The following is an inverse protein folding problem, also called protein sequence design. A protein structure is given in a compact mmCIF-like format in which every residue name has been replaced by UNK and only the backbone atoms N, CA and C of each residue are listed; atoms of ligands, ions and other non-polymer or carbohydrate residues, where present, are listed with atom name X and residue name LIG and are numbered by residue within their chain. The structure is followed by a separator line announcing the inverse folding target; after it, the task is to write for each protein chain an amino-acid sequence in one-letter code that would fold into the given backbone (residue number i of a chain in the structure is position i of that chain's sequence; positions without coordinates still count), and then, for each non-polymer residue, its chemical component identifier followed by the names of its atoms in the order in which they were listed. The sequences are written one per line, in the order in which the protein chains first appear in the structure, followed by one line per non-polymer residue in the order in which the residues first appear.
data_IF_187475079109
#
_entry.id   IF_187475079109
#
_cell.length_a   1.000
_cell.length_b   1.000
_cell.length_c   1.000
_cell.angle_alpha   90.00
_cell.angle_beta   90.00
_cell.angle_gamma   90.00
#
_symmetry.space_group_name_H-M   'P 1'
#
loop_
_entity.id
_entity.type
_entity.pdbx_description
1 polymer ?
#
# COMPACT_ATOMS: atom_id res chain seq x y z
N UNK A 1 -1.99 -6.99 -30.72
CA UNK A 1 -2.17 -5.99 -29.64
C UNK A 1 -2.72 -4.71 -30.50
N UNK A 2 -3.48 -4.05 -30.05
CA UNK A 2 -4.06 -3.27 -30.69
C UNK A 2 -2.93 -2.05 -30.87
N UNK A 3 -3.19 -0.90 -31.92
CA UNK A 3 -2.21 0.64 -32.74
C UNK A 3 -1.86 0.84 -31.42
N UNK A 4 -2.78 1.70 -30.17
CA UNK A 4 -2.31 2.02 -28.94
C UNK A 4 -1.45 1.40 -28.25
N UNK A 5 -1.08 0.32 -28.80
CA UNK A 5 -0.22 -0.84 -27.67
C UNK A 5 -0.99 -1.63 -26.72
N UNK A 6 -2.05 -1.17 -26.22
CA UNK A 6 -2.89 -2.35 -25.39
C UNK A 6 -2.91 -3.85 -26.08
N UNK A 7 -3.37 -4.71 -25.13
CA UNK A 7 -3.81 -6.09 -25.85
C UNK A 7 -5.57 -6.16 -25.90
N UNK A 8 -5.53 -7.02 -27.06
CA UNK A 8 -6.99 -7.44 -27.87
C UNK A 8 -7.71 -7.09 -26.34
N UNK A 9 -9.04 -7.01 -26.36
CA UNK A 9 -10.09 -6.68 -25.71
C UNK A 9 -10.87 -7.83 -25.94
N UNK A 10 -10.96 -8.24 -24.25
CA UNK A 10 -11.88 -9.07 -23.89
C UNK A 10 -13.47 -9.30 -23.93
N UNK A 11 -13.54 -9.55 -24.87
CA UNK A 11 -15.15 -9.99 -25.84
C UNK A 11 -15.14 -11.29 -27.21
N UNK A 12 -16.22 -11.26 -27.52
CA UNK A 12 -16.40 -11.81 -28.73
C UNK A 12 -16.11 -11.27 -30.12
N UNK A 13 -14.72 -11.83 -30.86
CA UNK A 13 -14.36 -11.34 -32.16
C UNK A 13 -14.94 -12.29 -33.29
N UNK A 14 -15.42 -11.57 -34.18
CA UNK A 14 -15.73 -12.15 -35.33
C UNK A 14 -14.51 -11.84 -36.68
N UNK A 15 -13.53 -13.41 -36.62
CA UNK A 15 -12.81 -13.53 -37.45
C UNK A 15 -13.11 -13.67 -39.44
N UNK A 16 -12.45 -13.02 -39.89
CA UNK A 16 -12.62 -13.48 -41.57
C UNK A 16 -11.80 -14.44 -41.44
N UNK A 17 -12.48 -15.57 -41.88
CA UNK A 17 -12.39 -16.55 -42.85
C UNK A 17 -11.56 -16.79 -44.13
N UNK A 18 -10.03 -17.03 -44.49
CA UNK A 18 -10.21 -17.04 -45.79
C UNK A 18 -9.40 -17.88 -46.60
N UNK A 19 -10.05 -18.50 -47.27
CA UNK A 19 -9.55 -19.64 -48.43
C UNK A 19 -7.99 -19.97 -48.55
N UNK A 20 -7.54 -21.02 -47.87
CA UNK A 20 -6.38 -21.25 -48.55
C UNK A 20 -5.95 -22.78 -49.45
N UNK A 21 -6.08 -22.46 -50.32
CA UNK A 21 -5.70 -23.24 -52.11
C UNK A 21 -5.13 -24.15 -51.62
N UNK A 22 -3.41 -24.16 -51.68
CA UNK A 22 -2.23 -24.68 -51.17
C UNK A 22 -1.70 -24.63 -49.65
N UNK A 23 -1.09 -25.50 -48.93
CA UNK A 23 -0.18 -25.00 -48.01
C UNK A 23 1.26 -24.63 -48.65
N UNK A 24 2.05 -24.42 -49.78
CA UNK A 24 2.77 -23.63 -49.93
C UNK A 24 2.48 -21.93 -49.78
N UNK A 25 1.10 -21.70 -50.63
CA UNK A 25 1.18 -20.17 -50.19
C UNK A 25 1.11 -19.25 -48.90
N UNK A 26 1.14 -20.32 -47.77
CA UNK A 26 1.33 -19.57 -46.23
C UNK A 26 2.79 -19.67 -46.31
N UNK A 27 3.60 -20.29 -46.82
CA UNK A 27 5.28 -20.33 -46.56
C UNK A 27 6.19 -18.52 -46.48
N UNK A 28 4.84 -17.83 -47.01
CA UNK A 28 4.88 -16.34 -46.74
C UNK A 28 3.93 -15.69 -46.02
N UNK A 29 3.95 -15.75 -44.33
CA UNK A 29 2.85 -15.45 -43.71
C UNK A 29 2.82 -14.19 -43.61
N UNK A 30 3.65 -13.19 -44.00
CA UNK A 30 3.31 -11.91 -43.97
C UNK A 30 2.20 -11.65 -44.78
N UNK A 31 1.72 -12.49 -46.14
CA UNK A 31 0.42 -12.39 -46.82
C UNK A 31 -1.19 -12.63 -46.24
N UNK A 32 -0.73 -13.24 -45.27
CA UNK A 32 -1.68 -13.46 -44.40
C UNK A 32 -2.20 -12.49 -43.54
N UNK A 33 -0.81 -11.77 -42.91
CA UNK A 33 -0.94 -11.24 -41.88
C UNK A 33 -1.26 -9.58 -42.07
N UNK A 34 -0.61 -9.33 -43.54
CA UNK A 34 -0.91 -8.11 -44.32
C UNK A 34 -2.97 -7.93 -44.55
N UNK A 35 -3.90 -8.82 -44.19
CA UNK A 35 -4.86 -9.00 -44.23
C UNK A 35 -5.99 -8.56 -43.07
N UNK A 36 -7.30 -7.98 -43.83
CA UNK A 36 -8.32 -7.84 -42.66
C UNK A 36 -8.50 -8.18 -41.78
N UNK A 37 -8.46 -8.85 -40.47
CA UNK A 37 -8.27 -10.07 -39.51
C UNK A 37 -10.07 -10.18 -39.34
N UNK A 38 -11.06 -8.71 -39.02
CA UNK A 38 -12.43 -8.65 -38.85
C UNK A 38 -12.83 -7.19 -39.26
N UNK A 39 -14.13 -6.81 -39.50
CA UNK A 39 -14.70 -5.98 -39.91
C UNK A 39 -13.89 -4.21 -39.22
N UNK A 40 -13.14 -3.98 -38.37
CA UNK A 40 -12.96 -2.85 -38.52
C UNK A 40 -12.29 -2.20 -38.49
N UNK A 41 -10.74 -3.79 -39.14
CA UNK A 41 -9.74 -3.63 -39.67
C UNK A 41 -10.01 -3.08 -41.36
N UNK A 42 -11.42 -3.64 -41.70
CA UNK A 42 -11.88 -3.08 -43.12
C UNK A 42 -11.85 -1.82 -43.67
N UNK A 43 -11.75 -1.03 -42.64
CA UNK A 43 -12.24 0.88 -42.83
C UNK A 43 -10.68 1.88 -42.82
N UNK A 44 -9.44 0.45 -42.49
CA UNK A 44 -8.00 1.33 -42.66
C UNK A 44 -7.46 1.00 -43.45
N UNK A 45 -7.96 -0.15 -44.02
CA UNK A 45 -7.20 -0.38 -45.63
C UNK A 45 -7.78 0.04 -46.93
N UNK A 46 -7.42 1.11 -47.32
CA UNK A 46 -8.32 1.42 -49.02
C UNK A 46 -7.70 0.80 -49.72
N UNK A 47 -6.31 -0.21 -49.81
CA UNK A 47 -5.59 -0.35 -51.17
C UNK A 47 -5.69 -2.00 -50.73
N UNK A 48 -6.80 -2.52 -50.69
CA UNK A 48 -6.93 -4.52 -50.96
C UNK A 48 -6.50 -4.36 -52.68
N UNK A 49 -5.01 -4.93 -52.70
CA UNK A 49 -5.21 -5.58 -54.27
C UNK A 49 -6.08 -6.39 -55.08
N UNK A 50 -7.05 -6.01 -55.71
CA UNK A 50 -7.59 -6.64 -56.65
C UNK A 50 -7.20 -8.38 -57.20
N UNK A 51 -6.25 -8.69 -57.04
CA UNK A 51 -6.02 -10.54 -56.72
C UNK A 51 -5.44 -10.59 -55.94
N UNK A 52 -6.01 -10.89 -54.64
CA UNK A 52 -5.59 -11.22 -52.71
C UNK A 52 -5.35 -13.25 -53.46
N UNK A 53 -4.21 -13.48 -52.91
CA UNK A 53 -3.52 -14.66 -52.70
C UNK A 53 -4.90 -15.92 -51.94
N UNK A 54 -5.36 -14.76 -51.00
CA UNK A 54 -6.26 -15.76 -50.00
C UNK A 54 -7.76 -15.09 -50.35
N UNK A 55 -8.31 -15.66 -50.71
CA UNK A 55 -10.20 -15.03 -50.74
C UNK A 55 -10.58 -14.92 -49.65
N UNK A 56 -11.53 -14.51 -49.58
CA UNK A 56 -12.05 -14.21 -47.80
C UNK A 56 -13.80 -15.20 -48.50
N UNK A 57 -13.53 -15.85 -47.29
CA UNK A 57 -15.25 -16.67 -47.57
C UNK A 57 -16.41 -15.47 -46.98
N UNK A 58 -17.49 -15.79 -48.23
CA UNK A 58 -18.78 -15.03 -47.47
C UNK A 58 -19.52 -16.14 -46.84
N UNK A 59 -19.50 -17.44 -46.71
CA UNK A 59 -20.25 -18.10 -46.41
C UNK A 59 -20.05 -18.87 -45.13
N UNK A 60 -19.02 -18.10 -44.26
CA UNK A 60 -18.23 -19.22 -43.03
C UNK A 60 -17.82 -17.97 -42.26
N UNK A 61 -18.47 -17.54 -40.88
CA UNK A 61 -18.48 -17.07 -39.90
C UNK A 61 -17.27 -18.18 -38.37
N UNK A 62 -16.67 -17.20 -38.29
CA UNK A 62 -16.15 -17.74 -37.11
C UNK A 62 -15.39 -16.65 -35.64
N UNK A 63 -15.91 -17.31 -35.02
CA UNK A 63 -16.21 -16.42 -33.56
C UNK A 63 -15.21 -16.96 -32.60
N UNK A 64 -14.27 -16.15 -32.11
CA UNK A 64 -13.22 -16.19 -30.86
C UNK A 64 -13.89 -15.44 -29.49
N UNK A 65 -14.25 -16.10 -28.64
CA UNK A 65 -14.32 -15.13 -27.36
C UNK A 65 -13.13 -15.28 -26.63
N UNK A 66 -12.60 -14.19 -26.33
CA UNK A 66 -11.03 -13.89 -25.49
C UNK A 66 -11.31 -13.51 -23.93
N UNK A 67 -10.80 -13.92 -23.08
CA UNK A 67 -10.77 -13.50 -21.72
C UNK A 67 -8.84 -13.54 -21.17
N UNK A 68 -8.06 -12.18 -20.94
CA UNK A 68 -7.39 -12.09 -20.37
C UNK A 68 -6.80 -11.92 -19.29
N UNK A 69 -5.81 -13.00 -18.75
CA UNK A 69 -5.20 -13.08 -17.61
C UNK A 69 -4.04 -13.04 -17.88
N UNK A 70 -3.83 -11.77 -17.52
CA UNK A 70 -2.41 -11.07 -17.59
C UNK A 70 -1.70 -10.43 -16.61
N UNK A 71 -0.67 -10.82 -15.40
CA UNK A 71 -0.07 -9.18 -14.77
C UNK A 71 1.07 -8.59 -15.48
N UNK A 72 1.21 -8.33 -17.19
CA UNK A 72 2.13 -7.84 -17.61
C UNK A 72 1.45 -7.47 -18.76
N UNK A 73 0.23 -7.42 -19.11
CA UNK A 73 -0.69 -6.57 -20.62
C UNK A 73 -1.43 -6.55 -19.93
N UNK A 74 -1.84 -5.07 -19.91
CA UNK A 74 -3.36 -4.37 -19.74
C UNK A 74 -3.43 -3.79 -20.91
N UNK A 75 -5.44 -4.39 -21.01
CA UNK A 75 -6.12 -3.64 -21.96
C UNK A 75 -6.44 -2.07 -21.01
N UNK A 76 -6.19 -1.43 -20.20
CA UNK A 76 -6.57 -0.11 -20.12
C UNK A 76 -5.57 0.65 -20.68
N UNK A 77 -5.71 2.11 -21.48
CA UNK A 77 -4.65 2.40 -22.09
C UNK A 77 -3.99 3.62 -21.44
N UNK A 78 -5.07 4.08 -20.37
CA UNK A 78 -4.51 4.90 -19.35
C UNK A 78 -3.45 4.55 -17.91
N UNK A 79 -3.69 3.45 -18.02
CA UNK A 79 -2.31 2.55 -16.68
C UNK A 79 -1.34 1.88 -18.16
N UNK A 80 -1.75 1.61 -19.39
CA UNK A 80 -0.65 1.40 -20.11
C UNK A 80 0.50 2.65 -20.29
N UNK A 81 -0.40 3.95 -20.43
CA UNK A 81 0.47 5.25 -20.66
C UNK A 81 0.70 5.60 -19.52
N UNK A 82 1.03 5.62 -18.27
CA UNK A 82 1.11 4.87 -16.99
C UNK A 82 2.65 4.64 -16.81
N UNK A 83 2.55 2.99 -17.01
CA UNK A 83 3.33 2.02 -16.75
C UNK A 83 4.58 2.63 -18.44
N UNK A 84 4.39 3.25 -19.09
CA UNK A 84 4.95 3.33 -20.33
C UNK A 84 5.01 4.79 -20.40
N UNK A 85 5.34 5.83 -19.44
CA UNK A 85 5.03 7.12 -19.46
C UNK A 85 5.97 7.86 -20.05
N UNK A 86 7.95 7.26 -19.89
CA UNK A 86 9.01 7.63 -20.45
C UNK A 86 8.81 7.69 -21.61
N UNK A 87 7.81 7.13 -22.69
CA UNK A 87 7.14 7.42 -23.92
C UNK A 87 6.37 8.99 -24.08
N UNK A 88 5.76 9.40 -23.05
CA UNK A 88 5.00 10.93 -23.60
C UNK A 88 5.58 11.58 -21.97
N UNK A 89 6.76 12.11 -21.98
CA UNK A 89 6.67 12.96 -20.75
C UNK A 89 5.97 14.11 -20.61
N UNK A 90 5.73 14.53 -21.97
CA UNK A 90 4.58 16.09 -21.82
C UNK A 90 3.32 15.72 -21.09
N UNK A 91 2.88 14.63 -20.99
CA UNK A 91 1.92 14.24 -21.05
C UNK A 91 1.30 13.71 -19.46
N UNK A 92 2.58 13.68 -19.02
CA UNK A 92 2.46 12.75 -17.56
C UNK A 92 1.45 13.64 -16.25
N UNK A 93 1.50 14.70 -16.89
CA UNK A 93 0.59 15.16 -15.59
C UNK A 93 -1.22 15.21 -15.74
N UNK A 94 -1.41 14.78 -17.14
CA UNK A 94 -2.72 14.33 -17.37
C UNK A 94 -2.56 13.23 -17.40
N UNK A 95 -1.35 11.59 -17.49
CA UNK A 95 -1.71 10.64 -16.86
C UNK A 95 -1.86 10.19 -15.79
N UNK A 96 -1.74 11.02 -14.61
CA UNK A 96 -1.26 10.90 -13.09
C UNK A 96 -3.05 11.65 -12.86
N UNK A 97 -3.46 12.38 -13.46
CA UNK A 97 -4.89 12.71 -13.41
C UNK A 97 -5.70 11.91 -13.84
N UNK A 98 -5.74 11.28 -14.85
CA UNK A 98 -6.45 10.12 -15.14
C UNK A 98 -6.01 8.97 -14.76
N UNK A 99 -4.99 8.42 -13.80
CA UNK A 99 -5.35 7.21 -12.92
C UNK A 99 -6.26 7.13 -11.95
N UNK A 100 -6.65 7.87 -11.41
CA UNK A 100 -7.80 8.12 -10.64
C UNK A 100 -9.23 7.70 -11.24
N UNK A 101 -9.47 7.43 -12.64
CA UNK A 101 -10.35 6.75 -13.55
C UNK A 101 -9.73 5.41 -13.39
N UNK A 102 -9.33 4.98 -13.59
CA UNK A 102 -8.76 3.24 -14.21
C UNK A 102 -9.43 2.63 -12.65
N UNK A 103 -10.02 1.92 -13.03
CA UNK A 103 -10.91 0.61 -12.57
C UNK A 103 -9.99 -0.15 -11.40
N UNK A 104 -10.58 -0.07 -10.63
CA UNK A 104 -9.98 -0.68 -9.12
C UNK A 104 -9.38 -2.44 -9.34
N UNK A 105 -10.15 -3.06 -9.95
CA UNK A 105 -9.67 -4.14 -10.74
C UNK A 105 -8.06 -4.32 -11.29
N UNK A 106 -8.08 -3.15 -12.26
CA UNK A 106 -6.58 -3.02 -13.09
C UNK A 106 -5.55 -2.71 -11.75
N UNK A 107 -5.84 -1.75 -11.84
CA UNK A 107 -5.34 -1.21 -10.19
C UNK A 107 -4.44 -2.17 -9.27
N UNK A 108 -5.06 -3.20 -8.94
CA UNK A 108 -4.63 -4.07 -7.67
C UNK A 108 -4.38 -5.35 -8.62
N UNK A 109 -3.89 -5.64 -10.04
CA UNK A 109 -3.87 -6.34 -10.66
C UNK A 109 -1.80 -5.85 -11.19
N UNK A 110 -2.34 -4.53 -11.30
CA UNK A 110 -0.67 -4.16 -11.61
C UNK A 110 -0.25 -3.58 -10.31
N UNK A 111 -0.33 -3.40 -9.17
CA UNK A 111 0.07 -2.72 -8.08
C UNK A 111 1.34 -2.10 -8.08
N UNK A 112 1.94 -3.22 -7.89
CA UNK A 112 3.70 -3.12 -7.66
C UNK A 112 3.94 -2.09 -8.76
N UNK A 113 3.46 -2.74 -9.88
CA UNK A 113 4.26 -1.63 -11.16
C UNK A 113 3.77 -0.23 -11.04
N UNK A 114 2.72 0.10 -10.25
CA UNK A 114 1.90 1.06 -10.92
C UNK A 114 2.79 2.02 -9.61
N UNK A 115 2.94 1.42 -8.49
CA UNK A 115 3.71 1.89 -7.11
C UNK A 115 5.12 2.27 -7.38
N UNK A 116 6.27 1.63 -7.99
CA UNK A 116 7.31 1.55 -8.83
C UNK A 116 7.41 2.74 -9.77
N UNK A 117 6.58 2.54 -10.57
CA UNK A 117 6.54 3.46 -11.70
C UNK A 117 5.96 4.98 -10.93
N UNK A 118 5.00 5.20 -10.19
CA UNK A 118 4.84 6.71 -9.52
C UNK A 118 6.09 7.03 -8.52
N UNK A 119 6.61 6.15 -7.89
CA UNK A 119 8.12 6.74 -7.24
C UNK A 119 9.10 6.86 -8.65
N UNK A 120 9.46 6.53 -9.43
CA UNK A 120 10.06 6.97 -10.19
C UNK A 120 9.60 8.14 -11.04
N UNK A 121 8.36 8.68 -10.92
CA UNK A 121 8.25 9.70 -11.63
C UNK A 121 8.70 10.77 -10.60
N UNK A 122 8.27 10.51 -9.17
CA UNK A 122 8.60 11.10 -8.24
C UNK A 122 9.74 12.16 -8.17
N UNK A 123 11.29 10.73 -8.43
CA UNK A 123 12.32 10.65 -8.38
C UNK A 123 12.79 11.56 -9.39
N UNK A 124 12.44 11.80 -10.61
CA UNK A 124 12.30 12.35 -11.48
C UNK A 124 12.26 13.92 -11.42
N UNK A 125 11.15 14.15 -11.58
CA UNK A 125 11.12 15.82 -10.89
C UNK A 125 9.85 15.64 -9.54
N UNK A 126 10.30 15.61 -8.78
CA UNK A 126 9.82 16.18 -7.72
C UNK A 126 8.90 17.29 -6.82
N UNK A 127 9.59 18.23 -7.65
CA UNK A 127 9.10 19.67 -7.72
C UNK A 127 7.87 19.64 -8.67
N UNK A 128 7.74 19.41 -10.30
CA UNK A 128 6.63 18.83 -10.81
C UNK A 128 5.59 18.13 -10.46
N UNK A 129 5.57 17.18 -10.37
CA UNK A 129 4.78 15.50 -9.92
C UNK A 129 4.99 16.03 -8.70
N UNK A 130 5.38 16.00 -7.85
CA UNK A 130 5.35 15.16 -6.07
C UNK A 130 3.85 15.42 -5.59
N UNK A 131 3.10 16.54 -5.78
CA UNK A 131 1.65 16.51 -5.24
C UNK A 131 0.92 15.57 -5.89
N UNK A 132 0.98 15.67 -7.30
CA UNK A 132 0.25 14.38 -8.49
C UNK A 132 0.49 13.32 -7.85
N UNK A 133 1.89 12.67 -7.82
CA UNK A 133 2.21 11.04 -7.01
C UNK A 133 1.35 11.03 -6.03
N UNK A 134 1.74 11.96 -4.66
CA UNK A 134 1.06 11.68 -3.49
C UNK A 134 -0.24 11.83 -3.04
N UNK A 135 -1.53 12.53 -4.71
CA UNK A 135 -2.67 12.23 -4.42
C UNK A 135 -2.78 10.63 -5.24
N UNK A 136 -1.58 10.51 -6.10
CA UNK A 136 -2.15 9.50 -6.83
C UNK A 136 -1.90 7.66 -5.34
N UNK A 137 -1.32 8.16 -4.54
CA UNK A 137 -1.23 7.05 -3.81
C UNK A 137 -2.33 7.04 -2.59
N UNK A 138 -2.34 8.41 -1.85
CA UNK A 138 -3.78 8.51 -1.70
C UNK A 138 -5.10 8.25 -2.11
N UNK A 139 -5.20 7.67 -3.35
CA UNK A 139 -6.13 7.19 -3.95
C UNK A 139 -5.76 5.47 -3.83
N UNK A 140 -4.93 5.37 -4.44
CA UNK A 140 -4.94 4.10 -4.02
C UNK A 140 -4.70 3.52 -2.83
N UNK A 141 -4.59 3.92 -1.71
CA UNK A 141 -4.37 3.66 -0.33
C UNK A 141 -6.00 3.35 -0.29
N UNK A 142 -6.60 4.41 -0.66
CA UNK A 142 -8.19 4.66 -0.16
C UNK A 142 -9.32 3.42 -0.75
N UNK A 143 -8.40 3.35 -1.98
CA UNK A 143 -8.89 1.72 -2.83
C UNK A 143 -9.02 0.75 -2.00
N UNK A 144 -7.61 0.18 -1.48
CA UNK A 144 -7.45 -1.12 -0.63
C UNK A 144 -7.84 -1.04 0.24
N UNK A 145 -8.77 0.26 1.33
CA UNK A 145 -9.36 0.45 2.51
C UNK A 145 -11.22 -0.56 2.07
N UNK A 146 -11.65 -0.27 0.73
CA UNK A 146 -13.06 -0.47 0.07
C UNK A 146 -12.66 -2.40 0.82
N UNK A 147 -13.84 -2.85 1.10
CA UNK A 147 -14.19 -4.34 1.62
C UNK A 147 -14.16 -5.21 0.08
N UNK A 148 -13.98 -4.45 -0.99
CA UNK A 148 -14.12 -5.26 -2.33
C UNK A 148 -12.38 -5.69 -2.53
N UNK A 149 -11.22 -4.79 -1.84
CA UNK A 149 -10.37 -4.85 -2.14
C UNK A 149 -9.08 -5.47 -0.96
N UNK A 150 -10.14 -5.20 -0.36
CA UNK A 150 -8.54 -5.18 1.55
C UNK A 150 -8.12 -6.23 1.80
N UNK A 151 -8.49 -7.74 0.80
CA UNK A 151 -7.53 -8.85 0.96
C UNK A 151 -5.99 -8.39 0.05
N UNK A 152 -6.26 -7.61 -0.68
CA UNK A 152 -4.82 -7.14 -1.44
C UNK A 152 -3.54 -6.36 -0.27
N UNK A 153 -4.29 -5.73 0.92
CA UNK A 153 -3.69 -5.03 1.78
C UNK A 153 -2.17 -5.40 2.39
N UNK A 154 -2.18 -7.32 2.56
CA UNK A 154 -1.01 -7.47 2.53
C UNK A 154 -0.25 -7.86 1.31
N UNK A 155 -0.54 -7.46 -0.26
CA UNK A 155 0.44 -6.93 -0.88
C UNK A 155 1.00 -6.27 -0.93
N UNK A 156 0.24 -4.62 -0.43
CA UNK A 156 1.11 -3.39 -0.17
C UNK A 156 2.11 -3.31 0.91
N UNK A 157 1.16 -4.53 1.89
CA UNK A 157 2.49 -4.69 3.14
C UNK A 157 3.92 -5.20 3.06
N UNK A 158 3.88 -6.18 1.81
CA UNK A 158 4.80 -6.86 1.35
C UNK A 158 5.76 -5.79 0.08
N UNK A 159 4.89 -5.03 -0.50
CA UNK A 159 5.49 -4.35 -1.20
C UNK A 159 6.56 -3.21 -0.66
N UNK A 160 5.82 -2.46 0.09
CA UNK A 160 7.00 -1.84 1.34
C UNK A 160 7.67 -2.04 1.81
N UNK A 161 7.93 -3.64 2.74
CA UNK A 161 8.90 -4.34 3.02
C UNK A 161 9.74 -4.31 2.21
N UNK A 162 9.72 -5.54 1.00
CA UNK A 162 10.45 -6.17 0.08
C UNK A 162 10.71 -5.64 -0.92
N UNK A 163 10.00 -4.77 -1.76
CA UNK A 163 10.21 -4.37 -3.27
C UNK A 163 10.68 -2.65 -2.99
N UNK A 164 10.17 -1.68 -2.52
CA UNK A 164 10.00 -0.35 -2.41
C UNK A 164 11.10 -0.19 -1.94
N UNK A 165 11.89 0.99 -3.42
CA UNK A 165 12.77 1.51 -3.55
C UNK A 165 13.58 2.75 -3.16
N UNK A 166 12.02 3.70 -2.78
CA UNK A 166 12.29 5.06 -2.94
C UNK A 166 13.24 6.04 -1.93
N UNK A 167 14.22 5.67 -2.05
CA UNK A 167 15.06 6.34 -1.05
C UNK A 167 14.70 7.79 -0.37
N UNK A 168 14.13 8.82 -1.24
CA UNK A 168 14.20 10.32 -0.84
C UNK A 168 12.73 10.64 -0.86
N UNK A 169 11.58 9.66 -1.16
CA UNK A 169 10.32 9.63 -1.00
C UNK A 169 10.02 10.56 0.33
N UNK A 170 10.56 10.11 1.29
CA UNK A 170 9.93 10.74 2.56
C UNK A 170 9.75 12.34 2.72
N UNK A 171 11.12 12.49 1.98
CA UNK A 171 11.09 14.31 1.84
C UNK A 171 9.55 14.78 1.58
N UNK A 172 9.39 14.54 0.33
CA UNK A 172 7.87 14.93 -0.47
C UNK A 172 6.58 14.70 0.19
N UNK A 173 6.98 12.73 0.68
CA UNK A 173 5.79 12.79 1.44
C UNK A 173 5.04 13.81 2.66
N UNK A 174 6.43 13.77 3.24
CA UNK A 174 6.22 14.65 4.71
C UNK A 174 5.57 16.28 4.44
N UNK A 175 6.74 16.56 3.40
CA UNK A 175 5.89 18.15 2.90
C UNK A 175 4.95 18.11 2.33
N UNK A 176 4.30 17.16 1.59
CA UNK A 176 2.77 17.08 1.02
C UNK A 176 1.68 16.58 2.44
N UNK A 177 2.04 15.98 3.27
CA UNK A 177 1.22 16.30 4.43
C UNK A 177 1.08 16.95 5.40
N UNK A 178 2.30 17.87 5.32
CA UNK A 178 2.80 19.30 6.37
C UNK A 178 1.70 20.30 5.35
N UNK A 179 1.65 20.52 3.94
CA UNK A 179 1.02 21.22 3.75
C UNK A 179 -0.29 20.75 3.28
N UNK A 180 -1.09 19.66 3.59
CA UNK A 180 -2.20 19.47 3.53
C UNK A 180 -2.69 19.85 4.61
N UNK A 181 -2.03 19.89 6.06
CA UNK A 181 -2.59 19.99 7.21
C UNK A 181 -2.35 21.94 7.59
N UNK A 182 -1.58 22.43 7.20
CA UNK A 182 -1.48 23.98 6.63
C UNK A 182 -3.22 24.12 6.04
N UNK A 183 -3.12 23.96 4.35
CA UNK A 183 -4.47 23.83 4.05
C UNK A 183 -5.55 23.41 4.38
N UNK A 184 -5.76 22.60 5.66
CA UNK A 184 -6.89 22.42 6.49
C UNK A 184 -7.27 23.37 7.39
N UNK A 185 -6.33 24.50 7.55
CA UNK A 185 -6.41 25.40 8.40
C UNK A 185 -7.09 26.63 7.70
N UNK A 186 -7.00 26.63 6.39
CA UNK A 186 -7.64 27.94 5.23
C UNK A 186 -9.27 27.19 5.38
N UNK A 187 -9.38 26.15 5.68
CA UNK A 187 -10.62 25.69 5.15
C UNK A 187 -10.49 24.95 3.43
N UNK A 188 -9.23 24.91 2.96
CA UNK A 188 -9.08 24.82 1.21
C UNK A 188 -9.26 22.73 0.96
N UNK A 189 -10.27 22.79 -0.02
CA UNK A 189 -9.64 21.07 -0.24
C UNK A 189 -10.23 20.05 0.53
N UNK A 190 -11.05 20.51 1.86
CA UNK A 190 -10.72 19.41 2.36
C UNK A 190 -11.40 18.14 2.26
N UNK A 191 -12.09 17.79 1.27
CA UNK A 191 -12.38 16.20 0.96
C UNK A 191 -11.24 15.50 0.79
N UNK A 192 -10.47 16.24 -0.36
CA UNK A 192 -9.16 15.80 -0.43
C UNK A 192 -8.28 15.72 0.51
N UNK A 193 -8.40 16.40 1.64
CA UNK A 193 -7.64 16.34 2.99
C UNK A 193 -7.87 15.14 4.07
N UNK A 194 -9.58 14.98 3.38
CA UNK A 194 -9.98 13.76 4.62
C UNK A 194 -9.55 12.71 4.41
N UNK A 195 -9.12 12.31 3.13
CA UNK A 195 -9.00 10.96 2.56
C UNK A 195 -7.33 11.02 2.11
N UNK A 196 -6.69 11.99 2.66
CA UNK A 196 -5.30 11.70 2.64
C UNK A 196 -4.94 11.42 4.06
N UNK A 197 -6.11 11.71 5.46
CA UNK A 197 -5.96 11.42 6.55
C UNK A 197 -6.38 9.90 6.74
N UNK A 198 -7.01 9.51 5.91
CA UNK A 198 -7.55 8.50 5.97
C UNK A 198 -6.42 7.00 5.37
N UNK A 199 -5.74 7.84 4.65
CA UNK A 199 -4.42 7.07 4.27
C UNK A 199 -3.43 7.30 5.24
N UNK A 200 -3.33 7.98 6.23
CA UNK A 200 -2.12 8.05 7.00
C UNK A 200 -0.96 6.61 7.32
N UNK A 201 -2.05 5.89 7.55
CA UNK A 201 -1.04 4.42 7.97
C UNK A 201 -0.15 4.27 7.26
N UNK A 202 -1.15 4.23 5.92
CA UNK A 202 -0.07 3.82 5.01
C UNK A 202 1.35 4.85 4.29
N UNK A 203 0.68 6.01 4.60
CA UNK A 203 1.67 6.93 3.94
C UNK A 203 3.49 7.19 5.46
N UNK A 204 2.53 6.82 6.20
CA UNK A 204 4.06 6.66 7.34
C UNK A 204 4.40 5.50 7.47
N UNK A 205 3.80 4.33 6.72
CA UNK A 205 4.83 3.26 6.17
C UNK A 205 6.03 3.68 4.99
N UNK A 206 5.17 4.40 4.00
CA UNK A 206 6.35 4.68 3.05
C UNK A 206 7.46 5.46 3.44
N UNK A 207 7.06 6.79 4.51
CA UNK A 207 7.81 7.80 4.74
C UNK A 207 8.94 7.00 5.46
N UNK A 208 8.39 6.21 6.36
CA UNK A 208 9.36 5.43 7.49
C UNK A 208 10.26 4.81 6.71
N UNK A 209 9.52 3.83 5.97
CA UNK A 209 10.45 2.67 4.92
C UNK A 209 11.41 3.77 4.02
N UNK A 210 10.93 4.75 3.27
CA UNK A 210 12.31 5.37 2.54
C UNK A 210 13.15 6.18 2.96
N UNK A 211 12.62 6.75 4.50
CA UNK A 211 13.75 7.11 5.43
C UNK A 211 14.94 6.12 6.01
N UNK A 212 14.61 4.74 6.05
CA UNK A 212 15.58 3.60 6.64
C UNK A 212 15.81 3.32 5.44
N UNK A 213 15.77 3.44 4.23
CA UNK A 213 16.47 2.95 2.90
C UNK A 213 17.74 4.71 2.44
N UNK A 214 17.53 5.56 3.21
CA UNK A 214 18.17 6.86 2.96
C UNK A 214 19.17 6.52 3.59
N UNK A 215 19.23 6.33 5.10
CA UNK A 215 19.64 5.98 6.13
C UNK A 215 20.97 5.10 6.06
N UNK A 216 20.16 3.76 5.53
CA UNK A 216 21.22 2.69 4.92
C UNK A 216 22.46 2.90 3.86
N UNK A 217 21.72 4.01 2.92
CA UNK A 217 22.46 4.75 1.53
C UNK A 217 23.84 5.33 2.43
N UNK A 218 23.60 6.63 3.11
CA UNK A 218 24.01 7.25 3.44
C UNK A 218 24.59 7.52 5.02
N UNK A 219 24.93 6.11 5.41
CA UNK A 219 25.22 6.37 6.88
C UNK A 219 24.60 6.84 8.24
N UNK A 220 23.00 7.41 7.62
CA UNK A 220 22.67 7.86 8.53
C UNK A 220 22.49 9.82 8.40
N UNK A 221 23.03 10.02 7.51
CA UNK A 221 23.21 11.70 6.94
C UNK A 221 21.67 12.48 6.84
N UNK A 222 21.57 13.47 7.22
CA UNK A 222 20.46 14.38 7.22
C UNK A 222 19.30 13.78 8.25
N UNK A 223 19.45 13.45 9.39
CA UNK A 223 18.98 12.89 10.31
C UNK A 223 18.46 14.36 11.20
N UNK A 224 18.62 15.13 11.44
CA UNK A 224 18.51 15.73 11.79
C UNK A 224 16.86 16.99 11.42
N UNK A 225 17.21 16.89 9.75
CA UNK A 225 15.94 17.95 8.89
C UNK A 225 15.16 17.15 9.15
N UNK A 226 15.70 15.23 8.57
CA UNK A 226 14.33 14.44 9.02
C UNK A 226 13.41 14.66 10.21
N UNK A 227 14.00 14.59 11.33
CA UNK A 227 13.56 14.90 12.83
C UNK A 227 12.54 16.16 12.35
N UNK A 228 13.39 16.96 12.04
CA UNK A 228 12.53 18.49 11.82
C UNK A 228 11.83 18.75 11.27
N UNK A 229 11.41 18.03 10.30
CA UNK A 229 10.12 17.92 9.10
C UNK A 229 8.97 16.71 10.07
N UNK A 230 9.26 15.96 11.00
CA UNK A 230 8.36 15.47 11.35
C UNK A 230 7.84 16.30 12.18
N UNK A 231 8.54 17.00 13.27
CA UNK A 231 8.28 17.62 14.36
C UNK A 231 7.33 19.05 13.28
N UNK A 232 7.39 19.28 12.57
CA UNK A 232 7.00 20.57 12.32
C UNK A 232 5.34 19.98 11.36
N UNK A 233 5.41 19.18 11.28
CA UNK A 233 4.22 17.99 10.62
C UNK A 233 3.40 17.97 11.66
N UNK A 234 4.14 17.36 12.94
CA UNK A 234 2.89 17.15 14.31
C UNK A 234 2.83 18.77 14.97
N UNK A 235 3.50 19.54 14.89
CA UNK A 235 3.35 21.14 15.12
C UNK A 235 1.92 21.24 14.09
N UNK A 236 1.57 20.98 12.65
CA UNK A 236 0.55 22.01 11.86
C UNK A 236 -0.71 20.82 12.30
N UNK A 237 -0.36 19.29 12.45
CA UNK A 237 -1.46 18.69 13.14
C UNK A 237 -2.18 18.58 14.36
N UNK A 238 -1.84 19.33 15.63
CA UNK A 238 -2.12 20.05 16.96
C UNK A 238 -2.35 20.77 16.11
N UNK A 239 -2.08 22.09 15.41
CA UNK A 239 -2.54 23.56 15.25
C UNK A 239 -4.04 23.51 14.55
N UNK A 240 -4.28 22.53 13.62
CA UNK A 240 -5.73 21.44 13.20
C UNK A 240 -6.47 21.36 13.96
N UNK A 241 -5.97 20.21 15.03
CA UNK A 241 -7.38 19.82 15.89
C UNK A 241 -7.12 20.82 17.15
N UNK A 242 -6.37 22.00 17.58
CA UNK A 242 -6.70 22.99 18.14
C UNK A 242 -7.82 23.91 17.58
N UNK A 243 -8.25 24.06 16.50
CA UNK A 243 -9.39 24.51 15.75
C UNK A 243 -10.90 24.20 16.43
N UNK A 244 -11.53 25.82 16.59
CA UNK A 244 -13.13 25.64 16.84
C UNK A 244 -13.83 25.10 15.51
N UNK A 245 -14.26 23.46 15.48
CA UNK A 245 -14.56 23.09 14.65
C UNK A 245 -16.30 23.30 14.68
N UNK A 246 -16.92 23.87 15.74
CA UNK A 246 -18.36 24.34 15.71
C UNK A 246 -19.29 24.95 14.82
N UNK A 247 -18.34 25.58 13.77
CA UNK A 247 -19.36 26.29 13.19
C UNK A 247 -18.52 25.85 11.61
N UNK A 248 -17.55 25.07 11.66
CA UNK A 248 -17.44 24.13 10.11
C UNK A 248 -17.39 22.51 10.54
N UNK A 249 -18.69 22.37 10.00
CA UNK A 249 -18.86 20.85 9.65
C UNK A 249 -17.20 19.73 8.56
N UNK A 250 -17.14 20.89 7.82
CA UNK A 250 -16.21 19.70 7.06
C UNK A 250 -14.40 19.58 7.73
N UNK A 251 -14.12 20.87 8.95
CA UNK A 251 -12.75 20.77 9.78
C UNK A 251 -13.25 20.08 10.87
N UNK A 252 -14.57 19.45 10.98
CA UNK A 252 -15.09 18.43 12.28
C UNK A 252 -14.97 17.24 11.18
N UNK A 253 -14.72 17.10 9.79
CA UNK A 253 -14.87 15.69 9.19
C UNK A 253 -13.00 15.63 9.40
N UNK A 254 -11.79 16.58 9.24
CA UNK A 254 -10.79 16.41 8.82
C UNK A 254 -10.16 16.04 10.02
N UNK A 255 -10.69 16.66 11.18
CA UNK A 255 -10.25 16.21 12.46
C UNK A 255 -10.63 14.95 12.53
N UNK A 256 -12.09 14.26 12.55
CA UNK A 256 -12.43 13.57 13.00
C UNK A 256 -11.53 11.79 11.99
N UNK A 257 -11.05 12.37 10.84
CA UNK A 257 -10.35 11.16 10.41
C UNK A 257 -8.73 11.36 10.50
N UNK A 258 -8.70 12.30 10.75
CA UNK A 258 -7.18 12.40 11.66
C UNK A 258 -7.17 11.69 12.51
N UNK A 259 -7.94 12.02 13.54
CA UNK A 259 -8.23 11.25 14.80
C UNK A 259 -8.11 9.87 14.76
N UNK A 260 -8.88 9.09 13.62
CA UNK A 260 -8.97 8.01 13.35
C UNK A 260 -8.08 7.21 12.95
N UNK A 261 -7.25 8.03 12.37
CA UNK A 261 -6.05 7.28 11.64
C UNK A 261 -5.08 7.52 12.78
N UNK A 262 -4.79 8.36 13.46
CA UNK A 262 -3.27 8.67 14.46
C UNK A 262 -2.87 7.26 14.97
N UNK A 263 -3.80 6.55 15.98
CA UNK A 263 -3.28 5.94 16.58
C UNK A 263 -2.38 4.75 15.94
N UNK A 264 -2.84 5.15 14.25
CA UNK A 264 -2.56 2.96 13.19
C UNK A 264 -1.04 4.00 12.53
N UNK A 265 -0.61 4.70 13.31
CA UNK A 265 0.86 5.54 12.70
C UNK A 265 1.91 5.16 13.85
N UNK A 266 1.83 4.68 15.45
CA UNK A 266 2.80 4.80 16.32
C UNK A 266 3.78 3.76 15.96
N UNK A 267 3.29 2.70 15.45
CA UNK A 267 4.22 1.43 15.39
C UNK A 267 5.40 1.71 13.79
N UNK A 268 5.00 2.60 13.33
CA UNK A 268 5.50 3.07 12.31
C UNK A 268 6.80 4.45 12.49
N UNK A 269 6.53 5.38 13.49
CA UNK A 269 7.59 5.99 14.78
C UNK A 269 7.93 5.42 15.28
N UNK A 270 7.84 4.54 16.16
CA UNK A 270 8.84 3.92 16.99
C UNK A 270 9.48 3.32 16.15
N UNK A 271 9.82 3.32 15.28
CA UNK A 271 11.15 2.66 14.31
C UNK A 271 11.83 3.55 14.12
N UNK A 272 11.95 4.83 14.47
CA UNK A 272 12.64 5.75 14.09
C UNK A 272 12.88 6.56 15.32
N UNK A 273 11.77 6.76 16.37
CA UNK A 273 11.90 7.77 17.33
C UNK A 273 11.80 6.52 18.65
N UNK A 274 12.75 7.39 19.68
CA UNK A 274 12.72 6.15 21.12
C UNK A 274 11.05 6.60 21.73
N UNK A 275 11.08 5.51 22.55
CA UNK A 275 9.66 5.48 23.00
C UNK A 275 9.19 6.63 24.02
N UNK A 276 9.80 7.55 24.11
CA UNK A 276 9.82 8.38 24.88
C UNK A 276 9.36 9.77 23.94
N UNK A 277 10.47 9.75 23.10
CA UNK A 277 9.82 10.92 21.42
C UNK A 277 8.22 10.58 21.24
N UNK A 278 8.27 9.24 21.09
CA UNK A 278 7.05 8.98 20.62
C UNK A 278 5.58 9.46 21.26
N UNK A 279 6.04 8.91 22.51
CA UNK A 279 4.62 9.71 23.87
C UNK A 279 5.12 10.99 23.73
N UNK A 280 5.70 11.40 23.57
CA UNK A 280 5.51 13.24 23.58
C UNK A 280 4.70 14.01 22.62
N UNK A 281 5.02 12.70 21.44
CA UNK A 281 4.14 13.59 19.64
C UNK A 281 2.79 12.96 20.42
N UNK A 282 2.29 11.95 20.57
CA UNK A 282 0.99 11.45 21.06
C UNK A 282 0.39 12.49 22.33
N UNK A 283 0.91 12.91 23.64
CA UNK A 283 0.42 13.55 24.74
C UNK A 283 0.32 15.11 23.85
N UNK A 284 1.29 15.62 23.08
CA UNK A 284 0.99 16.93 22.14
C UNK A 284 0.04 17.14 22.01
N UNK A 285 -0.46 15.94 20.79
CA UNK A 285 -1.65 15.76 20.17
C UNK A 285 -2.65 15.55 21.30
N UNK A 286 -2.95 14.58 21.73
CA UNK A 286 -4.16 14.34 22.42
C UNK A 286 -4.49 15.99 23.54
N UNK A 287 -2.93 16.20 23.84
CA UNK A 287 -3.34 17.62 24.81
C UNK A 287 -3.94 19.10 23.66
N UNK A 288 -3.52 18.94 22.42
CA UNK A 288 -3.98 19.62 21.56
C UNK A 288 -5.85 19.81 21.54
N UNK A 289 -6.48 18.61 21.12
CA UNK A 289 -7.85 18.71 21.41
C UNK A 289 -8.82 19.65 22.61
N UNK A 290 -9.54 20.65 21.96
CA UNK A 290 -10.03 21.41 22.65
C UNK A 290 -11.04 20.59 24.16
N UNK A 291 -10.87 20.95 25.27
CA UNK A 291 -11.32 20.37 26.30
C UNK A 291 -12.54 20.41 26.56
N UNK A 292 -13.51 21.27 25.13
CA UNK A 292 -15.33 21.78 25.24
C UNK A 292 -15.53 20.11 24.92
N UNK A 293 -16.27 19.60 25.40
CA UNK A 293 -16.95 18.43 25.31
C UNK A 293 -18.67 18.98 25.06
N UNK A 294 -18.93 19.66 24.00
CA UNK A 294 -20.24 19.72 22.80
C UNK A 294 -19.92 20.13 21.43
N UNK A 295 -18.59 19.70 20.91
CA UNK A 295 -18.62 19.94 20.10
C UNK A 295 -19.50 19.28 18.49
N UNK A 296 -19.96 18.02 18.98
CA UNK A 296 -21.11 17.71 18.66
C UNK A 296 -20.92 16.38 19.26
N UNK A 297 -22.06 15.05 18.96
CA UNK A 297 -22.18 13.69 20.10
C UNK A 297 -20.99 13.27 19.06
N UNK A 298 -20.73 12.99 17.50
CA UNK A 298 -20.07 12.10 16.86
C UNK A 298 -18.50 12.47 17.01
N UNK A 299 -18.09 13.97 17.73
CA UNK A 299 -16.42 14.16 17.68
C UNK A 299 -15.90 13.92 19.35
N UNK A 300 -16.79 13.73 20.14
CA UNK A 300 -16.64 12.89 21.55
C UNK A 300 -16.78 11.78 21.90
N UNK A 301 -16.94 10.97 20.81
CA UNK A 301 -16.75 9.42 20.43
C UNK A 301 -15.46 9.21 19.60
N UNK A 302 -15.01 9.93 18.44
CA UNK A 302 -14.07 10.18 17.74
C UNK A 302 -12.97 10.17 18.85
N UNK A 303 -13.13 11.09 19.57
CA UNK A 303 -12.02 11.96 20.16
C UNK A 303 -11.27 10.39 21.34
N UNK A 304 -12.81 9.87 21.95
CA UNK A 304 -12.47 8.71 23.24
C UNK A 304 -11.95 7.70 22.36
N UNK A 305 -12.36 7.17 21.27
CA UNK A 305 -11.69 5.89 20.65
C UNK A 305 -10.15 6.05 19.82
N UNK A 306 -10.19 7.26 20.07
CA UNK A 306 -8.62 7.92 19.41
C UNK A 306 -7.82 7.47 20.36
N UNK A 307 -8.14 7.92 21.99
CA UNK A 307 -7.60 7.46 23.41
C UNK A 307 -7.63 6.33 24.21
N UNK A 308 -9.17 5.50 23.54
CA UNK A 308 -8.82 4.10 23.71
C UNK A 308 -7.34 3.13 22.54
N UNK A 309 -7.75 3.51 21.46
CA UNK A 309 -6.58 3.12 20.65
C UNK A 309 -5.28 2.90 20.89
N UNK A 310 -4.76 4.33 21.32
CA UNK A 310 -3.84 4.71 22.36
C UNK A 310 -3.32 3.70 23.40
N UNK A 311 -4.57 3.85 24.03
CA UNK A 311 -4.02 3.09 25.33
C UNK A 311 -4.18 1.57 25.35
N UNK A 312 -4.60 0.75 24.27
CA UNK A 312 -4.82 -0.39 23.71
C UNK A 312 -3.15 -0.87 22.48
N UNK A 313 -2.77 0.09 22.11
CA UNK A 313 -1.32 0.47 21.42
C UNK A 313 0.25 -0.05 21.92
N UNK A 314 0.47 -0.87 21.65
CA UNK A 314 2.24 -0.82 21.98
C UNK A 314 2.74 -0.09 22.64
N UNK A 315 2.13 1.41 22.25
CA UNK A 315 3.13 2.10 22.92
C UNK A 315 2.63 2.42 24.58
N UNK A 316 1.45 1.74 24.71
CA UNK A 316 1.23 1.97 25.87
C UNK A 316 1.63 1.10 26.67
N UNK A 317 1.76 0.15 26.24
CA UNK A 317 2.57 -1.17 27.08
C UNK A 317 4.00 -1.11 27.83
N UNK A 318 4.47 0.31 27.49
CA UNK A 318 5.99 0.95 27.77
C UNK A 318 5.81 1.56 28.72
N UNK A 319 6.48 1.74 29.92
CA UNK A 319 6.38 2.36 31.45
C UNK A 319 6.76 3.52 31.55
N UNK A 320 7.71 4.08 30.57
CA UNK A 320 7.94 5.22 30.50
C UNK A 320 6.37 6.12 29.81
N UNK A 321 6.32 5.61 28.60
CA UNK A 321 5.63 5.80 27.43
C UNK A 321 4.17 6.40 28.81
N UNK A 322 3.63 5.41 29.35
CA UNK A 322 2.32 4.91 30.38
C UNK A 322 2.60 6.72 31.78
N UNK A 323 3.89 7.07 31.71
CA UNK A 323 4.19 8.26 32.87
C UNK A 323 3.55 9.09 32.02
N UNK A 324 3.67 9.47 30.58
CA UNK A 324 4.14 10.99 29.94
C UNK A 324 2.47 10.78 29.17
N UNK A 325 1.51 9.97 28.99
CA UNK A 325 0.90 9.60 28.56
C UNK A 325 -0.64 9.20 29.77
N UNK A 326 -0.76 9.04 30.71
CA UNK A 326 -1.59 8.95 31.51
C UNK A 326 -2.30 10.06 32.05
N UNK A 327 -1.42 11.08 32.43
CA UNK A 327 -1.93 12.41 32.60
C UNK A 327 -2.84 13.09 31.79
N UNK A 328 -2.47 12.95 30.55
CA UNK A 328 -4.08 13.62 29.29
C UNK A 328 -4.69 12.67 28.86
N UNK A 329 -4.60 11.56 28.91
CA UNK A 329 -5.21 10.32 28.62
C UNK A 329 -6.58 10.66 29.97
N UNK A 330 -6.31 10.61 30.96
CA UNK A 330 -6.96 10.86 32.27
C UNK A 330 -7.82 11.73 32.30
N UNK A 331 -7.44 13.16 32.16
CA UNK A 331 -7.72 14.45 31.89
C UNK A 331 -9.28 14.49 30.91
N UNK A 332 -8.72 13.48 29.36
CA UNK A 332 -10.01 13.50 28.76
C UNK A 332 -11.28 12.71 29.41
N UNK A 333 -10.99 11.95 30.03
CA UNK A 333 -11.85 10.82 30.61
C UNK A 333 -12.21 11.60 31.74
N UNK A 334 -11.84 12.05 32.75
CA UNK A 334 -12.31 13.22 33.71
C UNK A 334 -13.60 14.27 33.19
N UNK A 335 -13.04 14.79 32.14
CA UNK A 335 -13.73 15.47 31.40
C UNK A 335 -15.52 15.25 30.75
N UNK A 336 -14.97 14.01 30.40
CA UNK A 336 -16.11 12.94 30.07
C UNK A 336 -17.05 12.68 31.27
N UNK A 337 -16.48 12.28 31.91
CA UNK A 337 -17.10 11.78 33.36
C UNK A 337 -17.66 12.58 33.98
N UNK A 338 -17.39 13.78 34.02
CA UNK A 338 -17.98 14.98 35.05
C UNK A 338 -19.27 15.84 34.01
N UNK A 339 -19.40 15.45 33.01
CA UNK A 339 -20.07 15.66 32.44
C UNK A 339 -21.49 14.99 31.66
N UNK A 340 -21.71 13.81 32.44
CA UNK A 340 -22.15 12.34 32.18
C UNK A 340 -22.35 11.81 30.81
N UNK A 341 -20.75 12.06 29.98
CA UNK A 341 -21.22 11.76 28.30
C UNK A 341 -20.51 10.79 28.24
N UNK A 342 -20.73 9.85 27.09
CA UNK A 342 -19.80 8.33 26.53
C UNK A 342 -19.18 7.63 27.83
N UNK A 343 -20.37 7.25 29.05
CA UNK A 343 -19.49 6.90 30.18
C UNK A 343 -19.26 5.07 29.58
N UNK A 344 -19.49 4.20 28.89
CA UNK A 344 -19.33 2.95 28.42
C UNK A 344 -18.26 3.42 27.83
N UNK A 345 -17.95 4.27 27.11
CA UNK A 345 -16.32 4.63 26.09
C UNK A 345 -15.43 4.62 27.77
N UNK A 346 -15.53 5.29 28.23
CA UNK A 346 -15.03 5.90 29.48
C UNK A 346 -14.36 4.86 30.58
N UNK A 347 -15.30 4.30 30.55
CA UNK A 347 -15.30 2.78 31.43
C UNK A 347 -14.94 1.83 31.04
N UNK A 348 -14.38 1.70 29.69
CA UNK A 348 -13.86 0.58 29.01
C UNK A 348 -12.20 0.66 28.63
N UNK A 349 -12.23 2.21 28.61
CA UNK A 349 -11.03 2.90 28.79
C UNK A 349 -10.33 2.44 29.94
N UNK A 350 -10.40 2.79 31.08
CA UNK A 350 -10.00 2.21 32.33
C UNK A 350 -10.05 1.12 32.57
N UNK A 351 -10.71 0.68 32.03
CA UNK A 351 -10.71 -0.92 32.21
C UNK A 351 -9.08 -1.57 31.51
N UNK A 352 -9.27 -0.89 30.02
CA UNK A 352 -8.36 -1.24 29.21
C UNK A 352 -6.31 -0.73 30.32
N UNK A 353 -6.77 0.30 30.71
CA UNK A 353 -5.36 0.80 31.24
C UNK A 353 -5.69 0.11 33.35
N UNK A 354 -6.57 -0.09 33.92
CA UNK A 354 -5.93 -1.13 34.65
C UNK A 354 -5.52 -2.59 34.63
N UNK A 355 -5.82 -3.22 33.29
CA UNK A 355 -5.59 -4.41 32.77
C UNK A 355 -4.25 -4.22 32.54
N UNK A 356 -4.00 -3.36 32.04
CA UNK A 356 -2.13 -3.24 31.55
C UNK A 356 -1.24 -2.84 32.81
N UNK A 357 -2.26 -1.69 33.65
CA UNK A 357 -1.05 -1.87 34.77
C UNK A 357 -1.02 -2.94 35.96
N UNK A 358 -1.88 -3.90 35.56
CA UNK A 358 -1.73 -5.09 36.98
C UNK A 358 -0.71 -5.87 36.12
N UNK A 359 -0.76 -6.17 35.03
CA UNK A 359 -0.08 -7.48 33.83
C UNK A 359 1.27 -6.99 34.45
N UNK A 360 1.80 -4.85 33.93
CA UNK A 360 3.00 -4.65 34.51
C UNK A 360 3.20 -4.86 36.01
N UNK A 361 2.81 -4.65 36.60
CA UNK A 361 2.57 -4.91 38.44
C UNK A 361 3.30 -6.51 38.77
N UNK A 362 3.14 -7.20 37.94
CA UNK A 362 3.01 -8.83 37.96
C UNK A 362 4.56 -9.04 37.28
N UNK A 363 4.63 -8.72 36.35
CA UNK A 363 6.04 -8.88 35.64
C UNK A 363 7.61 -8.33 36.10
N UNK A 364 7.04 -7.63 36.86
CA UNK A 364 8.73 -6.81 38.29
C UNK A 364 8.53 -7.70 38.96
N UNK A 365 7.48 -8.48 39.43
CA UNK A 365 7.52 -9.09 40.58
C UNK A 365 8.62 -10.71 40.97
N UNK A 366 9.13 -11.15 40.19
CA UNK A 366 10.01 -12.50 40.44
C UNK A 366 11.41 -12.26 40.96
N UNK A 367 11.72 -11.43 41.41
CA UNK A 367 12.61 -11.01 42.09
C UNK A 367 13.04 -10.50 43.75
N UNK A 368 12.11 -11.07 44.86
CA UNK A 368 12.02 -10.63 45.65
C UNK A 368 11.56 -11.90 46.83
N UNK A 369 12.45 -12.96 46.93
CA UNK A 369 12.07 -14.04 48.12
C UNK A 369 12.93 -14.98 48.16
N UNK A 370 13.98 -14.46 48.92
CA UNK A 370 14.78 -15.51 49.35
C UNK A 370 14.82 -16.24 50.89
N UNK A 371 14.13 -17.42 50.96
CA UNK A 371 14.61 -17.90 52.20
C UNK A 371 16.04 -18.36 52.52
N UNK A 372 16.40 -18.12 53.82
CA UNK A 372 17.75 -18.26 54.63
C UNK A 372 17.17 -19.71 55.70
N UNK A 373 18.60 -20.34 55.12
CA UNK A 373 18.88 -21.73 56.05
C UNK A 373 17.86 -22.23 56.88
N UNK A 374 18.03 -23.69 57.19
CA UNK A 374 18.86 -24.41 57.70
C UNK A 374 18.55 -25.82 57.85
N UNK A 375 18.94 -26.90 58.17
CA UNK A 375 19.52 -27.74 57.41
C UNK A 375 19.24 -29.50 57.56
N UNK A 376 19.72 -30.46 56.78
CA UNK A 376 20.35 -32.06 56.87
C UNK A 376 19.07 -33.03 57.57
N UNK A 377 19.28 -33.96 56.88
CA UNK A 377 19.34 -35.72 57.44
C UNK A 377 19.53 -36.33 55.97
N UNK A 378 19.99 -37.38 56.01
CA UNK A 378 20.12 -38.51 55.00
C UNK A 378 19.04 -39.10 53.90
N UNK A 379 19.33 -39.94 52.81
CA UNK A 379 20.12 -41.29 53.00
C UNK A 379 19.93 -41.76 51.45
N UNK A 380 21.32 -41.94 50.72
CA UNK A 380 21.62 -43.41 50.56
C UNK A 380 20.67 -44.41 48.77
N UNK A 381 21.55 -43.91 47.71
CA UNK A 381 21.27 -45.13 46.89
C UNK A 381 20.08 -45.73 46.12
N UNK A 382 20.56 -45.79 45.01
CA UNK A 382 21.27 -46.83 44.21
C UNK A 382 21.09 -46.73 42.37
N UNK A 383 22.08 -47.19 41.66
CA UNK A 383 21.95 -47.21 40.62
C UNK A 383 21.21 -47.51 39.68
N UNK A 384 21.52 -47.06 38.11
CA UNK A 384 20.54 -47.74 36.85
C UNK A 384 20.76 -47.10 35.91
N UNK A 385 21.88 -47.17 34.86
CA UNK A 385 22.11 -46.81 33.42
C UNK A 385 22.84 -48.64 32.46
N UNK A 386 22.13 -48.90 31.88
CA UNK A 386 23.19 -47.66 30.63
C UNK A 386 21.92 -48.13 29.04
N UNK A 387 22.67 -47.24 28.13
CA UNK A 387 22.63 -47.29 27.00
C UNK A 387 21.41 -47.52 25.73
N UNK A 388 21.65 -47.00 24.23
CA UNK A 388 22.12 -46.71 23.48
C UNK A 388 22.01 -46.23 22.27
N UNK A 389 22.51 -45.02 21.63
CA UNK A 389 23.06 -45.04 20.39
C UNK A 389 21.53 -44.12 19.27
N UNK A 390 22.03 -43.02 18.81
CA UNK A 390 22.91 -42.26 17.86
C UNK A 390 22.36 -42.62 16.40
N UNK A 391 21.60 -41.36 15.79
CA UNK A 391 22.67 -40.96 14.59
C UNK A 391 21.80 -39.89 14.24
N UNK A 392 22.20 -38.65 13.19
CA UNK A 392 23.83 -37.85 12.69
C UNK A 392 22.83 -37.15 12.19
N UNK A 393 23.73 -35.52 12.46
CA UNK A 393 23.90 -34.67 11.58
C UNK A 393 24.28 -34.58 10.24
N UNK A 394 24.79 -33.26 9.23
CA UNK A 394 25.25 -32.90 9.40
C UNK A 394 25.15 -31.12 9.13
N UNK A 395 26.56 -30.87 9.51
CA UNK A 395 27.09 -29.19 9.32
C UNK A 395 27.97 -29.07 8.64
N UNK A 396 28.08 -27.93 7.15
CA UNK A 396 29.11 -27.28 7.30
C UNK A 396 28.83 -26.14 6.60
N UNK A 397 29.28 -25.08 6.25
CA UNK A 397 30.83 -24.24 6.87
C UNK A 397 30.39 -22.72 6.34
N UNK A 398 31.04 -22.14 7.67
CA UNK A 398 31.52 -20.62 7.44
C UNK A 398 32.92 -20.51 6.69
N UNK A 399 32.82 -19.25 5.95
CA UNK A 399 34.24 -19.11 5.51
C UNK A 399 34.45 -17.31 5.63
N UNK A 400 35.28 -16.75 6.25
CA UNK A 400 35.69 -15.40 6.43
C UNK A 400 36.39 -14.57 5.55
N UNK A 401 35.72 -13.05 5.49
CA UNK A 401 36.67 -11.82 5.02
C UNK A 401 38.15 -11.81 4.33
N UNK A 402 38.83 -11.03 3.45
CA UNK A 402 39.05 -9.44 4.26
C UNK A 402 39.35 -8.85 2.37
N UNK A 403 39.87 -7.71 2.48
CA UNK A 403 39.80 -7.07 1.58
C UNK A 403 40.60 -6.49 0.18
N UNK A 404 39.94 -5.56 -0.95
CA UNK A 404 41.15 -4.91 -1.62
C UNK A 404 40.43 -4.91 -3.01
N UNK A 405 40.46 -3.06 -3.02
CA UNK A 405 40.47 -2.23 -4.91
C UNK A 405 39.16 -2.14 -5.24
N UNK A 406 38.57 -0.96 -5.62
CA UNK A 406 38.00 -0.55 -6.62
C UNK A 406 39.07 0.13 -7.66
N UNK A 407 38.42 -0.47 -9.04
CA UNK A 407 38.33 0.50 -9.89
C UNK A 407 37.35 1.00 -10.89
N UNK A 408 37.34 1.86 -11.47
CA UNK A 408 36.43 3.04 -12.15
C UNK A 408 35.52 1.58 -13.25
N UNK A 409 34.19 2.12 -13.23
CA UNK A 409 33.47 2.04 -14.22
C UNK A 409 32.09 2.26 -13.93
N UNK A 410 30.87 3.13 -13.98
CA UNK A 410 29.66 3.13 -13.71
C UNK A 410 29.04 3.58 -15.22
N UNK A 411 28.07 2.54 -15.30
CA UNK A 411 26.83 2.68 -16.24
C UNK A 411 26.84 1.78 -17.34
N UNK A 412 25.72 1.52 -17.97
CA UNK A 412 25.09 0.42 -17.06
C UNK A 412 24.56 -0.94 -18.07
N UNK A 413 24.52 -2.43 -17.20
CA UNK A 413 24.22 -3.49 -17.96
C UNK A 413 23.40 -3.74 -16.88
N UNK A 414 22.14 -3.30 -17.03
CA UNK A 414 21.00 -4.40 -16.45
C UNK A 414 20.20 -4.27 -17.36
N UNK A 415 19.82 -5.56 -17.92
CA UNK A 415 18.29 -6.63 -18.43
C UNK A 415 18.90 -7.86 -18.85
N UNK A 416 19.02 -8.70 -18.19
CA UNK A 416 18.70 -10.20 -18.40
C UNK A 416 19.08 -10.84 -16.77
N UNK A 417 18.11 -10.94 -16.08
CA UNK A 417 17.59 -12.14 -15.30
C UNK A 417 16.50 -11.90 -13.99
N UNK A 418 15.37 -11.83 -14.46
CA UNK A 418 14.14 -12.00 -13.23
C UNK A 418 12.97 -12.30 -14.00
N UNK A 419 12.72 -13.17 -14.41
CA UNK A 419 11.71 -13.84 -15.22
C UNK A 419 11.52 -15.37 -15.61
N UNK A 420 11.66 -16.40 -14.34
CA UNK A 420 11.19 -17.81 -14.89
C UNK A 420 9.82 -17.69 -13.59
N UNK A 421 8.98 -18.10 -14.04
CA UNK A 421 7.64 -18.26 -13.78
C UNK A 421 6.66 -16.92 -13.69
N UNK A 422 5.97 -16.61 -15.28
CA UNK A 422 4.50 -16.12 -14.74
C UNK A 422 4.14 -16.25 -16.08
N UNK A 423 2.81 -16.71 -16.31
CA UNK A 423 2.33 -17.31 -17.21
C UNK A 423 0.94 -16.51 -17.46
N UNK A 424 0.72 -15.87 -19.11
CA UNK A 424 0.20 -15.27 -19.21
C UNK A 424 -1.02 -16.68 -20.26
N UNK A 425 -2.29 -16.81 -19.95
CA UNK A 425 -3.02 -18.17 -20.68
C UNK A 425 -4.51 -16.99 -20.92
N UNK A 426 -4.13 -17.35 -22.50
CA UNK A 426 -5.43 -16.81 -23.32
C UNK A 426 -6.47 -18.16 -23.45
N UNK A 427 -7.98 -18.25 -22.49
CA UNK A 427 -8.47 -18.81 -22.80
C UNK A 427 -8.99 -18.93 -24.49
N UNK A 428 -9.12 -19.90 -25.43
CA UNK A 428 -9.95 -19.69 -26.56
C UNK A 428 -10.85 -20.51 -26.40
N UNK A 429 -11.87 -20.65 -26.18
CA UNK A 429 -12.88 -21.42 -26.31
C UNK A 429 -14.02 -21.14 -27.91
N UNK A 430 -14.00 -22.17 -28.85
CA UNK A 430 -14.33 -21.81 -30.01
C UNK A 430 -15.71 -22.31 -29.75
N UNK A 431 -16.88 -21.53 -30.04
CA UNK A 431 -18.04 -21.34 -29.57
C UNK A 431 -18.40 -21.65 -31.49
N UNK A 432 -19.01 -23.19 -31.40
CA UNK A 432 -20.18 -23.84 -32.27
C UNK A 432 -21.40 -23.16 -32.60
N UNK A 433 -21.92 -22.42 -33.24
CA UNK A 433 -23.64 -22.33 -32.73
C UNK A 433 -24.38 -23.34 -32.90
N UNK A 434 -25.47 -23.92 -32.46
CA UNK A 434 -26.31 -24.77 -32.58
C UNK A 434 -26.96 -24.53 -34.20
N UNK A 435 -27.04 -25.74 -34.74
CA UNK A 435 -27.68 -26.29 -36.26
C UNK A 435 -28.84 -26.07 -35.72
N UNK A 436 -29.75 -25.53 -36.01
CA UNK A 436 -31.66 -25.03 -36.52
C UNK A 436 -31.96 -26.13 -36.91
N UNK A 437 -32.44 -26.90 -36.33
CA UNK A 437 -33.52 -28.25 -36.95
C UNK A 437 -35.00 -27.98 -37.66
N UNK A 438 -34.98 -27.81 -39.10
CA UNK A 438 -35.54 -27.64 -39.48
C UNK A 438 -36.92 -28.74 -38.79
N UNK A 439 -37.85 -28.41 -38.76
CA UNK A 439 -39.33 -29.03 -38.39
C UNK A 439 -39.95 -29.12 -40.04
N UNK A 440 -39.77 -29.81 -40.85
CA UNK A 440 -40.40 -30.64 -41.99
C UNK A 440 -42.05 -31.31 -41.72
N UNK A 441 -42.61 -30.26 -42.07
CA UNK A 441 -44.56 -30.53 -42.10
C UNK A 441 -44.56 -31.73 -43.13
N UNK A 442 -44.86 -33.03 -43.18
CA UNK A 442 -45.75 -33.58 -43.42
C UNK A 442 -45.99 -35.04 -42.58
#
# INVERSE_FOLDING_TARGET
MRDDGTTLSDDIHELYVYKCDENSTFNNHALYLGLPCCKEDYNGCPNIPSSLIFQRSTKESFFISTQLSSTKLTQNVDLLALLKWKAFPDRIMDILGRLRHVSGEEIVKFLQDILDTLFVILDDNTEKYGLLVFQSLVFIINLLRDIKYFHFRPVMDTYIQKHFAGALAYKELIRCLKWYMDCSAELIRQDHIQEAMRALEYLFKFIVQSRILYSRATCGMEEEQFRSSIQELFHSIRFVLSLDSRNSETLLFTQAALLNSFPTIFDELLQMFTVQEVAEFVRGTLGSMPSTVHIGQSMDVVKLQSIARTVDSRLFSFSESRRILLPVVLHHIHLHLRQQKELLICSGILGSIFSIVKTSSLVVAPHSLHPSALPRTGVISARGSPTKTALSAPRSEELSSVPGRCPSEWRPMCAQQASQHSTALLFLKPHYPKSTQKRSNL
#
